data_IF_019710495050
#
_entry.id   IF_019710495050
#
_cell.length_a   1.000
_cell.length_b   1.000
_cell.length_c   1.000
_cell.angle_alpha   90.00
_cell.angle_beta   90.00
_cell.angle_gamma   90.00
#
_symmetry.space_group_name_H-M   'P 1'
#
loop_
_entity.id
_entity.type
_entity.pdbx_description
1 polymer ?
#
# COMPACT_ATOMS: atom_id res chain seq x y z
N UNK A 1 1.83 10.98 50.41
CA UNK A 1 2.76 11.69 49.81
C UNK A 1 2.49 11.79 48.02
N UNK A 2 1.40 11.29 47.25
CA UNK A 2 1.14 12.61 46.38
C UNK A 2 1.97 13.07 45.74
N UNK A 3 2.20 12.99 44.77
CA UNK A 3 2.62 14.13 43.51
C UNK A 3 1.53 14.04 42.31
N UNK A 4 1.63 15.15 42.89
CA UNK A 4 -0.10 16.27 41.69
C UNK A 4 0.50 16.24 40.38
N UNK A 5 -0.23 15.53 39.21
CA UNK A 5 -0.58 15.87 38.26
C UNK A 5 0.09 17.06 37.56
N UNK A 6 1.13 18.13 37.13
CA UNK A 6 0.90 19.40 36.80
C UNK A 6 1.13 18.93 35.18
N UNK A 7 -0.13 19.37 34.53
CA UNK A 7 -0.66 19.26 33.32
C UNK A 7 -0.57 20.70 32.66
N UNK A 8 0.80 21.14 32.13
CA UNK A 8 0.56 21.94 31.37
C UNK A 8 -0.62 22.84 30.62
N UNK A 9 -1.69 23.29 30.41
CA UNK A 9 -2.59 23.78 30.01
C UNK A 9 -2.06 25.20 28.73
N UNK A 10 -2.11 24.90 27.19
CA UNK A 10 -2.16 25.44 26.68
C UNK A 10 -2.68 26.47 26.49
N UNK A 11 -2.35 27.99 26.55
CA UNK A 11 -2.62 29.17 26.96
C UNK A 11 -2.93 30.13 25.36
N UNK A 12 -3.42 29.38 24.46
CA UNK A 12 -3.69 29.55 23.12
C UNK A 12 -5.30 30.31 23.14
N UNK A 13 -5.91 30.56 24.00
CA UNK A 13 -7.14 30.84 23.62
C UNK A 13 -7.33 32.36 23.62
N UNK A 14 -7.16 32.91 22.31
CA UNK A 14 -7.26 34.53 22.21
C UNK A 14 -8.55 34.30 20.96
N UNK A 15 -9.88 35.02 21.56
CA UNK A 15 -11.15 35.01 20.42
C UNK A 15 -10.54 35.98 19.68
N UNK A 16 -10.17 35.55 18.25
CA UNK A 16 -10.34 36.09 16.93
C UNK A 16 -11.52 37.06 17.24
N UNK A 17 -11.45 38.42 17.05
CA UNK A 17 -12.53 39.30 16.52
C UNK A 17 -12.94 39.27 15.25
N UNK A 18 -14.13 38.72 15.20
CA UNK A 18 -14.58 38.54 13.44
C UNK A 18 -15.59 39.55 13.50
N UNK A 19 -14.75 40.76 13.08
CA UNK A 19 -15.72 41.76 12.59
C UNK A 19 -16.55 41.30 11.67
N UNK A 20 -18.24 41.40 11.81
CA UNK A 20 -19.21 41.33 11.13
C UNK A 20 -19.27 42.50 10.14
N UNK A 21 -18.99 42.40 9.13
CA UNK A 21 -19.29 42.90 7.07
C UNK A 21 -20.60 43.24 7.42
N UNK A 22 -21.13 44.71 7.82
CA UNK A 22 -22.16 44.91 7.63
C UNK A 22 -22.85 44.29 6.12
N UNK A 23 -24.16 43.81 6.37
CA UNK A 23 -24.87 44.05 5.44
C UNK A 23 -25.27 44.99 4.21
N UNK A 24 -24.88 44.76 3.51
CA UNK A 24 -25.33 45.65 2.04
C UNK A 24 -26.21 44.87 1.37
N UNK A 25 -27.70 45.12 1.43
CA UNK A 25 -28.72 44.46 1.00
C UNK A 25 -28.19 45.08 -0.55
N UNK A 26 -27.43 43.84 -1.36
CA UNK A 26 -27.73 43.74 -2.75
C UNK A 26 -29.01 42.85 -3.13
N UNK A 27 -30.30 43.90 -3.20
CA UNK A 27 -31.61 43.20 -3.99
C UNK A 27 -30.58 42.07 -4.94
N UNK A 28 -30.63 40.65 -5.29
CA UNK A 28 -30.32 39.68 -6.36
C UNK A 28 -31.02 40.67 -7.66
N UNK A 29 -30.93 41.24 -8.49
CA UNK A 29 -31.41 41.51 -9.97
C UNK A 29 -31.04 40.10 -10.27
N UNK A 30 -31.93 38.90 -10.75
CA UNK A 30 -32.49 37.69 -10.53
C UNK A 30 -32.62 37.93 -12.11
N UNK A 31 -31.51 37.85 -12.90
CA UNK A 31 -31.52 37.74 -14.60
C UNK A 31 -32.08 36.26 -14.69
N UNK A 32 -33.44 35.68 -15.57
CA UNK A 32 -33.75 34.48 -15.46
C UNK A 32 -33.06 34.03 -16.54
N UNK A 33 -31.60 33.27 -16.54
CA UNK A 33 -30.80 32.81 -17.89
C UNK A 33 -30.24 31.30 -17.18
N UNK A 34 -30.49 30.60 -16.53
CA UNK A 34 -30.01 29.71 -15.95
C UNK A 34 -30.70 28.52 -15.35
N UNK A 35 -31.94 28.43 -16.65
CA UNK A 35 -32.81 27.39 -16.36
C UNK A 35 -32.81 26.46 -17.57
N UNK A 36 -32.04 26.63 -18.26
CA UNK A 36 -31.59 25.69 -19.54
C UNK A 36 -30.85 24.79 -19.29
N UNK A 37 -29.78 24.93 -18.25
CA UNK A 37 -28.79 23.53 -17.46
C UNK A 37 -28.89 22.73 -16.87
N UNK A 38 -30.71 22.97 -16.10
CA UNK A 38 -31.09 21.59 -15.38
C UNK A 38 -31.73 20.69 -15.69
N UNK A 39 -32.46 20.82 -17.35
CA UNK A 39 -32.69 19.61 -17.84
C UNK A 39 -31.58 18.46 -18.10
N UNK A 40 -30.44 19.07 -18.80
CA UNK A 40 -29.26 18.43 -19.03
C UNK A 40 -28.73 17.59 -18.15
N UNK A 41 -29.01 18.01 -16.68
CA UNK A 41 -28.08 17.71 -15.46
C UNK A 41 -28.92 16.78 -14.85
N UNK A 42 -30.40 16.68 -15.16
CA UNK A 42 -31.24 15.46 -14.97
C UNK A 42 -31.06 14.50 -15.76
N UNK A 43 -30.25 14.57 -17.01
CA UNK A 43 -30.21 13.84 -17.75
C UNK A 43 -28.80 12.94 -17.08
N UNK A 44 -27.83 13.88 -16.97
CA UNK A 44 -26.46 13.52 -16.64
C UNK A 44 -26.69 12.11 -15.22
N UNK A 45 -27.42 12.76 -14.37
CA UNK A 45 -27.79 12.26 -13.09
C UNK A 45 -28.05 10.76 -13.30
N UNK A 46 -29.04 9.91 -14.49
CA UNK A 46 -28.85 8.46 -15.33
C UNK A 46 -27.65 8.01 -15.83
N UNK A 47 -27.19 9.10 -16.53
CA UNK A 47 -25.82 8.79 -16.97
C UNK A 47 -24.32 8.40 -16.56
N UNK A 48 -24.29 8.98 -15.70
CA UNK A 48 -22.73 8.95 -14.48
C UNK A 48 -22.87 7.75 -14.31
N UNK A 49 -24.10 6.47 -13.76
CA UNK A 49 -23.50 5.44 -12.64
C UNK A 49 -23.08 4.60 -13.97
N UNK A 50 -24.07 4.79 -15.52
CA UNK A 50 -23.96 4.25 -15.77
C UNK A 50 -22.38 4.01 -16.72
N UNK A 51 -21.86 5.31 -16.94
CA UNK A 51 -20.39 5.40 -17.22
C UNK A 51 -19.27 4.62 -16.01
N UNK A 52 -19.87 5.17 -14.87
CA UNK A 52 -18.65 4.95 -14.33
C UNK A 52 -18.68 2.86 -14.06
N UNK A 53 -19.82 2.69 -14.31
CA UNK A 53 -20.39 1.05 -14.13
C UNK A 53 -19.29 0.46 -15.26
N UNK A 54 -19.58 0.71 -16.50
CA UNK A 54 -18.51 0.67 -17.43
C UNK A 54 -16.94 0.82 -17.55
N UNK A 55 -16.55 1.84 -16.87
CA UNK A 55 -15.11 2.12 -16.74
C UNK A 55 -14.57 1.26 -15.58
N UNK A 56 -15.49 0.98 -14.12
CA UNK A 56 -15.02 0.34 -13.28
C UNK A 56 -15.15 -1.35 -13.59
N UNK A 57 -15.84 -1.90 -14.53
CA UNK A 57 -15.67 -3.15 -15.41
C UNK A 57 -14.68 -3.04 -16.44
N UNK A 58 -14.41 -1.68 -17.02
CA UNK A 58 -13.01 -2.16 -17.71
C UNK A 58 -11.56 -2.20 -17.00
N UNK A 59 -11.71 -1.54 -16.06
CA UNK A 59 -10.21 -1.23 -15.10
C UNK A 59 -10.42 -2.89 -14.42
N UNK A 60 -11.59 -3.25 -14.00
CA UNK A 60 -11.47 -4.47 -13.32
C UNK A 60 -11.20 -5.87 -14.72
N UNK A 61 -11.12 -5.43 -15.98
CA UNK A 61 -10.83 -6.74 -17.19
C UNK A 61 -9.41 -5.90 -17.33
N UNK A 62 -8.54 -5.39 -17.00
CA UNK A 62 -6.88 -4.86 -16.86
C UNK A 62 -6.11 -5.44 -15.57
N UNK A 63 -7.08 -5.06 -15.13
CA UNK A 63 -6.10 -5.41 -13.45
C UNK A 63 -6.40 -6.78 -13.28
N UNK A 64 -7.55 -7.61 -12.96
CA UNK A 64 -7.96 -9.07 -12.63
C UNK A 64 -6.23 -9.76 -13.86
N UNK A 65 -6.14 -9.63 -14.66
CA UNK A 65 -4.66 -10.67 -15.33
C UNK A 65 -3.62 -9.91 -14.79
N UNK A 66 -3.47 -9.04 -14.37
CA UNK A 66 -2.30 -8.09 -13.79
C UNK A 66 -2.10 -9.33 -12.53
N UNK A 67 -3.17 -8.92 -11.78
CA UNK A 67 -3.37 -9.67 -10.89
C UNK A 67 -2.54 -11.03 -10.36
N UNK A 68 -3.64 -11.43 -11.85
CA UNK A 68 -3.56 -13.27 -11.89
C UNK A 68 -1.72 -13.70 -12.09
N UNK A 69 -1.31 -12.85 -13.25
CA UNK A 69 0.13 -13.13 -13.36
C UNK A 69 1.29 -12.87 -11.72
N UNK A 70 0.67 -12.00 -11.38
CA UNK A 70 1.47 -11.28 -10.02
C UNK A 70 1.76 -12.37 -9.09
N UNK A 71 0.32 -13.20 -8.83
CA UNK A 71 0.01 -14.35 -7.63
C UNK A 71 -0.77 -13.32 -6.35
N UNK A 72 -1.16 -12.30 -6.93
CA UNK A 72 -1.76 -11.90 -5.85
C UNK A 72 -2.96 -12.31 -5.21
N UNK A 73 -3.73 -13.14 -5.82
CA UNK A 73 -5.11 -14.15 -5.07
C UNK A 73 -4.26 -15.20 -4.49
N UNK A 74 -4.64 -14.62 -2.75
CA UNK A 74 -4.42 -15.94 -2.21
C UNK A 74 -5.19 -17.38 -2.91
N UNK A 75 -4.62 -18.52 -2.66
CA UNK A 75 -5.49 -19.80 -3.04
C UNK A 75 -5.72 -20.18 -4.64
N UNK A 76 -5.16 -19.28 -5.25
CA UNK A 76 -5.48 -19.56 -7.23
C UNK A 76 -4.22 -19.64 -7.93
N UNK A 77 -3.40 -20.77 -7.83
CA UNK A 77 -2.62 -20.82 -8.77
C UNK A 77 -2.50 -20.29 -9.77
N UNK A 78 -1.62 -19.07 -10.57
CA UNK A 78 -1.30 -19.43 -11.80
C UNK A 78 -0.98 -20.44 -12.78
N UNK A 79 -1.24 -20.43 -14.17
CA UNK A 79 -0.26 -21.86 -14.53
C UNK A 79 1.46 -21.26 -14.87
N UNK A 80 1.54 -20.19 -14.74
CA UNK A 80 2.55 -19.34 -14.65
C UNK A 80 3.65 -19.66 -13.30
N UNK A 81 2.74 -19.71 -12.09
CA UNK A 81 3.12 -20.25 -11.00
C UNK A 81 3.49 -21.54 -10.85
N UNK A 82 2.78 -22.42 -11.53
CA UNK A 82 2.67 -24.14 -11.50
C UNK A 82 3.82 -24.20 -12.50
N UNK A 83 3.99 -23.67 -13.96
CA UNK A 83 5.46 -23.68 -13.94
C UNK A 83 6.69 -23.81 -13.26
N UNK A 84 6.67 -22.31 -12.41
CA UNK A 84 7.62 -21.78 -12.16
C UNK A 84 7.94 -22.82 -10.50
N UNK A 85 7.16 -23.36 -10.30
CA UNK A 85 7.19 -24.21 -8.77
C UNK A 85 7.80 -25.67 -9.50
N UNK A 86 7.48 -25.72 -10.52
CA UNK A 86 7.95 -27.06 -11.22
C UNK A 86 9.77 -27.03 -11.29
N UNK A 87 10.21 -25.82 -11.63
CA UNK A 87 11.61 -25.59 -11.93
C UNK A 87 11.99 -24.91 -10.16
N UNK A 88 11.68 -25.49 -9.01
CA UNK A 88 12.20 -24.89 -8.04
C UNK A 88 12.29 -26.42 -7.14
N UNK A 89 13.53 -26.85 -7.46
CA UNK A 89 14.31 -28.21 -7.44
C UNK A 89 14.76 -27.76 -5.83
N UNK A 90 13.76 -28.70 -4.84
CA UNK A 90 13.52 -28.60 -3.43
C UNK A 90 14.51 -29.22 -3.01
N UNK A 91 15.43 -30.41 -4.00
CA UNK A 91 16.29 -31.36 -3.73
C UNK A 91 17.70 -30.93 -3.55
N UNK A 92 18.01 -29.86 -3.89
CA UNK A 92 19.37 -29.19 -3.80
C UNK A 92 19.86 -28.94 -2.56
N UNK A 93 20.20 -29.82 -1.21
CA UNK A 93 20.23 -29.59 0.08
C UNK A 93 21.70 -29.41 0.16
N UNK A 94 22.28 -29.99 -0.78
CA UNK A 94 23.61 -30.63 -0.64
C UNK A 94 24.50 -29.50 -1.15
N UNK A 95 23.58 -28.35 -1.55
CA UNK A 95 24.61 -27.46 -2.69
C UNK A 95 24.49 -25.94 -1.90
N UNK A 96 24.16 -26.44 -0.87
CA UNK A 96 24.47 -24.61 -0.24
C UNK A 96 23.13 -23.57 -0.46
N UNK A 97 22.62 -24.09 -1.56
CA UNK A 97 21.41 -22.73 -1.75
C UNK A 97 20.28 -22.96 -0.85
N UNK A 98 19.90 -22.62 0.86
CA UNK A 98 19.19 -23.48 1.42
C UNK A 98 17.96 -21.82 1.45
N UNK A 99 16.46 -22.74 0.38
CA UNK A 99 15.49 -21.95 0.43
C UNK A 99 14.81 -22.74 2.01
N UNK A 100 14.77 -21.54 2.86
CA UNK A 100 14.37 -21.84 4.27
C UNK A 100 12.63 -21.84 4.14
N UNK A 101 11.67 -22.73 3.99
CA UNK A 101 10.55 -22.93 3.20
C UNK A 101 9.83 -22.07 4.62
N UNK A 102 9.18 -20.02 4.63
CA UNK A 102 8.58 -20.02 5.53
C UNK A 102 7.47 -20.45 5.90
N UNK A 103 6.96 -21.54 5.12
CA UNK A 103 5.59 -22.22 5.29
C UNK A 103 5.33 -23.14 5.86
N UNK A 104 6.47 -23.95 6.17
CA UNK A 104 6.01 -25.58 6.75
C UNK A 104 6.99 -25.47 8.14
N UNK A 105 6.69 -23.98 8.76
CA UNK A 105 6.52 -23.76 10.17
C UNK A 105 7.56 -23.81 11.10
N UNK A 106 8.88 -25.25 11.10
CA UNK A 106 9.87 -25.32 11.79
C UNK A 106 11.20 -24.28 10.84
N UNK A 107 11.46 -23.17 11.66
CA UNK A 107 12.46 -22.37 11.10
C UNK A 107 13.83 -22.91 11.50
N UNK A 108 14.97 -22.85 10.74
CA UNK A 108 16.41 -23.64 11.17
C UNK A 108 16.73 -22.52 11.63
N UNK A 109 16.52 -23.56 13.58
CA UNK A 109 17.48 -22.80 14.63
C UNK A 109 18.64 -22.82 14.74
N UNK A 110 19.04 -23.36 14.06
CA UNK A 110 20.92 -23.43 14.62
C UNK A 110 21.23 -23.76 12.84
N UNK A 111 22.30 -23.44 13.02
CA UNK A 111 23.28 -22.89 11.35
C UNK A 111 23.83 -23.97 11.11
N UNK A 112 23.63 -24.69 9.98
CA UNK A 112 24.68 -25.94 9.49
C UNK A 112 26.10 -25.80 9.47
N UNK A 113 27.06 -26.79 10.02
CA UNK A 113 28.08 -26.81 9.98
C UNK A 113 28.48 -26.57 8.54
N UNK A 114 28.10 -27.02 7.57
CA UNK A 114 28.68 -27.14 6.08
C UNK A 114 28.71 -25.26 5.76
N UNK A 115 28.00 -24.55 6.11
CA UNK A 115 27.80 -23.17 6.44
C UNK A 115 27.96 -22.02 7.42
N UNK A 116 28.82 -22.72 8.22
CA UNK A 116 30.08 -22.05 9.60
C UNK A 116 31.21 -21.35 8.71
N UNK A 117 31.76 -19.90 8.84
CA UNK A 117 32.70 -19.30 8.31
C UNK A 117 32.65 -19.11 7.07
N UNK A 118 31.31 -19.57 5.79
CA UNK A 118 31.80 -18.97 4.97
C UNK A 118 30.77 -17.95 4.13
N UNK A 119 30.26 -16.52 5.60
CA UNK A 119 29.50 -15.93 5.53
C UNK A 119 30.34 -14.77 5.42
N UNK A 120 30.20 -13.83 3.48
CA UNK A 120 30.52 -12.97 2.99
C UNK A 120 30.55 -11.36 4.24
N UNK A 121 31.62 -10.78 4.94
CA UNK A 121 31.07 -9.98 6.26
C UNK A 121 31.85 -8.66 5.26
N UNK A 122 31.45 -7.25 5.61
CA UNK A 122 31.60 -6.11 5.13
C UNK A 122 32.36 -5.97 6.56
N UNK A 123 33.40 -5.73 5.98
CA UNK A 123 34.78 -5.11 7.02
C UNK A 123 34.09 -3.60 7.21
N UNK A 124 34.62 -3.28 8.69
CA UNK A 124 34.74 -1.55 9.13
C UNK A 124 35.33 -0.89 8.38
N UNK A 125 36.34 -1.27 7.61
CA UNK A 125 36.92 -0.53 6.52
C UNK A 125 36.51 -0.52 5.32
N UNK A 126 35.39 -1.11 5.27
CA UNK A 126 34.39 -0.52 3.90
C UNK A 126 35.04 -1.96 2.54
N UNK A 127 35.57 -2.91 2.90
CA UNK A 127 36.15 -4.14 2.40
C UNK A 127 35.17 -5.10 2.25
N UNK A 128 35.36 -6.23 1.49
CA UNK A 128 34.56 -7.62 1.98
C UNK A 128 34.81 -8.62 1.83
N UNK A 129 34.86 -9.42 2.66
CA UNK A 129 35.88 -10.55 3.03
C UNK A 129 35.15 -11.77 3.12
N UNK A 130 35.82 -13.11 2.87
CA UNK A 130 35.39 -13.79 3.50
C UNK A 130 35.35 -14.02 5.02
N UNK A 131 34.27 -14.59 6.37
CA UNK A 131 34.82 -14.76 7.52
C UNK A 131 36.28 -15.56 7.83
N UNK A 132 36.25 -17.08 6.77
CA UNK A 132 37.69 -17.48 6.94
C UNK A 132 38.60 -16.87 6.62
N UNK A 133 38.54 -15.98 5.96
CA UNK A 133 39.69 -15.17 5.88
C UNK A 133 40.23 -13.71 6.75
N UNK A 134 39.34 -13.84 7.53
CA UNK A 134 38.96 -12.65 8.72
C UNK A 134 40.37 -13.59 9.91
#
# INVERSE_FOLDING_TARGET
>A
TSRSSLWLKPSWLEPFGVERPRRRSHRPCQAPVFQAGRRLAAAMDKLMPVVGGMVGLYAAAKIIPVMYRWELIPGVGSPEYQAKAKTIRYDHYTEGIVYSPYDTGDPVREMPAASANKMYLRQKSGGWKFQSEM
#
